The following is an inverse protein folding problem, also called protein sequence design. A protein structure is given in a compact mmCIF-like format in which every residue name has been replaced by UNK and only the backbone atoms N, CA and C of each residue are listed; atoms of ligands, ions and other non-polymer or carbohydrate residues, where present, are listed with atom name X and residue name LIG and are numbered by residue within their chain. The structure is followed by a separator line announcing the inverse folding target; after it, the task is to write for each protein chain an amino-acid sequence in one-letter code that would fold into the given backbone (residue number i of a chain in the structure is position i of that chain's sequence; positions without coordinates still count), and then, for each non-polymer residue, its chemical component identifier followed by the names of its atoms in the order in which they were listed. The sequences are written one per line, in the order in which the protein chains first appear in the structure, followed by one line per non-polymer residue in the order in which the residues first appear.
data_IF_280159692647
#
_entry.id   IF_280159692647
#
_cell.length_a   1.000
_cell.length_b   1.000
_cell.length_c   1.000
_cell.angle_alpha   90.00
_cell.angle_beta   90.00
_cell.angle_gamma   90.00
#
_symmetry.space_group_name_H-M   'P 1'
#
loop_
_entity.id
_entity.type
_entity.pdbx_description
1 polymer ?
#
# COMPACT_ATOMS: atom_id res chain seq x y z
N UNK A 1 -19.13 22.49 -16.62
CA UNK A 1 -18.10 21.21 -16.46
C UNK A 1 -17.25 21.41 -15.30
N UNK A 2 -16.75 20.74 -14.25
CA UNK A 2 -15.60 20.70 -13.33
C UNK A 2 -14.77 19.35 -13.98
N UNK A 3 -13.27 19.74 -13.97
CA UNK A 3 -12.62 18.76 -14.40
C UNK A 3 -11.45 18.35 -13.12
N UNK A 4 -11.43 17.21 -12.66
CA UNK A 4 -10.97 16.73 -11.67
C UNK A 4 -9.25 17.23 -11.31
N UNK A 5 -8.36 17.64 -10.39
CA UNK A 5 -7.14 17.66 -10.58
C UNK A 5 -6.40 16.55 -10.87
N UNK A 6 -5.16 17.26 -12.05
CA UNK A 6 -4.33 16.30 -12.50
C UNK A 6 -3.42 15.12 -11.76
N UNK A 7 -3.62 15.82 -9.95
CA UNK A 7 -3.41 14.66 -9.12
C UNK A 7 -4.64 14.75 -7.86
N UNK A 8 -5.19 13.39 -7.50
CA UNK A 8 -6.23 13.06 -6.51
C UNK A 8 -4.87 14.10 -5.16
N UNK A 9 -6.50 14.41 -3.95
CA UNK A 9 -5.75 15.08 -2.96
C UNK A 9 -7.04 14.23 -2.15
N UNK A 10 -5.72 13.15 -0.66
CA UNK A 10 -6.93 12.54 0.10
C UNK A 10 -7.61 13.49 0.72
N UNK A 11 -7.51 14.53 1.25
CA UNK A 11 -8.19 15.08 2.45
C UNK A 11 -9.67 15.71 1.75
N UNK A 12 -9.44 15.90 -0.01
CA UNK A 12 -10.37 16.78 -0.39
C UNK A 12 -11.24 15.65 -1.71
N UNK A 13 -12.11 15.25 -1.25
CA UNK A 13 -13.03 14.49 -2.09
C UNK A 13 -13.81 15.51 -3.34
N UNK A 14 -14.12 16.79 -3.25
CA UNK A 14 -14.70 17.53 -3.99
C UNK A 14 -13.42 18.10 -5.28
N UNK A 15 -12.44 18.12 -4.37
CA UNK A 15 -11.67 18.63 -5.38
C UNK A 15 -10.65 17.62 -6.54
N UNK A 16 -11.55 16.30 -6.17
CA UNK A 16 -11.45 14.69 -6.73
C UNK A 16 -12.65 14.66 -7.81
N UNK A 17 -13.27 15.19 -7.62
CA UNK A 17 -15.10 14.67 -8.29
C UNK A 17 -15.53 15.24 -9.64
N UNK A 18 -16.13 14.23 -10.86
CA UNK A 18 -16.48 15.25 -11.64
C UNK A 18 -17.89 15.23 -11.31
N UNK A 19 -18.06 17.25 -11.21
CA UNK A 19 -19.46 17.53 -11.38
C UNK A 19 -20.15 18.40 -12.56
N UNK A 20 -21.02 17.59 -13.04
CA UNK A 20 -21.42 18.54 -14.24
C UNK A 20 -22.97 19.47 -14.04
N UNK A 21 -22.32 21.02 -14.04
CA UNK A 21 -23.41 22.07 -13.47
C UNK A 21 -24.14 22.32 -14.90
N UNK A 22 -24.67 21.96 -16.01
CA UNK A 22 -25.16 22.48 -17.20
C UNK A 22 -26.98 22.43 -17.84
N UNK A 23 -27.16 23.90 -17.34
CA UNK A 23 -28.62 24.14 -17.64
C UNK A 23 -28.88 23.31 -19.22
N UNK A 24 -29.66 22.74 -19.24
CA UNK A 24 -30.49 22.00 -20.10
C UNK A 24 -29.50 21.02 -21.37
N UNK A 25 -28.57 20.06 -20.96
CA UNK A 25 -27.89 19.20 -21.85
C UNK A 25 -28.73 18.32 -21.92
N UNK A 26 -28.21 17.59 -22.95
CA UNK A 26 -29.04 16.22 -23.42
C UNK A 26 -28.23 15.27 -22.64
N UNK A 27 -29.57 14.42 -21.66
CA UNK A 27 -29.25 13.55 -20.73
C UNK A 27 -28.56 12.11 -21.79
N UNK A 28 -29.59 11.92 -22.39
CA UNK A 28 -29.16 10.62 -23.62
C UNK A 28 -28.15 10.73 -24.04
N UNK A 29 -28.06 11.59 -25.04
CA UNK A 29 -26.45 12.06 -25.75
C UNK A 29 -25.34 12.05 -24.42
N UNK A 30 -25.57 12.50 -23.32
CA UNK A 30 -24.84 12.64 -22.45
C UNK A 30 -24.38 11.07 -21.99
N UNK A 31 -25.03 10.14 -21.81
CA UNK A 31 -25.43 8.68 -21.35
C UNK A 31 -24.73 7.95 -22.03
N UNK A 32 -25.25 8.24 -23.28
CA UNK A 32 -24.25 7.26 -24.41
C UNK A 32 -22.88 7.66 -24.55
N UNK A 33 -22.23 9.08 -24.32
CA UNK A 33 -20.80 8.91 -24.45
C UNK A 33 -20.46 8.36 -23.15
N UNK A 34 -20.81 8.63 -22.12
CA UNK A 34 -20.35 8.01 -20.96
C UNK A 34 -20.17 5.89 -20.98
N UNK A 35 -21.46 5.22 -21.29
CA UNK A 35 -21.96 4.02 -21.69
C UNK A 35 -20.35 3.81 -22.36
N UNK A 36 -20.35 4.85 -23.80
CA UNK A 36 -18.83 4.66 -24.48
C UNK A 36 -17.84 4.46 -24.38
N UNK A 37 -17.63 6.08 -23.04
CA UNK A 37 -16.69 5.75 -22.49
C UNK A 37 -15.88 4.72 -21.48
N UNK A 38 -16.92 3.56 -20.72
CA UNK A 38 -17.42 3.25 -20.09
C UNK A 38 -16.70 1.73 -20.91
N UNK A 39 -17.18 1.46 -22.04
CA UNK A 39 -16.61 0.51 -22.77
C UNK A 39 -15.74 -0.19 -22.56
N UNK A 40 -15.74 -1.65 -22.53
CA UNK A 40 -14.11 -2.44 -22.63
C UNK A 40 -13.22 -1.87 -23.73
N UNK A 41 -14.04 -1.73 -25.01
CA UNK A 41 -13.29 -1.62 -26.13
C UNK A 41 -12.30 -0.04 -26.39
N UNK A 42 -12.85 0.48 -25.17
CA UNK A 42 -11.64 1.92 -24.92
C UNK A 42 -10.78 2.10 -24.08
N UNK A 43 -10.45 0.75 -23.80
CA UNK A 43 -8.94 1.00 -23.17
C UNK A 43 -8.97 1.91 -22.06
N UNK A 44 -9.56 2.30 -21.91
CA UNK A 44 -9.86 3.40 -20.53
C UNK A 44 -10.32 2.94 -18.93
N UNK A 45 -8.90 2.96 -18.12
CA UNK A 45 -8.97 2.66 -16.74
C UNK A 45 -9.92 3.12 -16.22
N UNK A 46 -11.22 2.65 -15.99
CA UNK A 46 -12.63 3.36 -14.94
C UNK A 46 -13.23 4.30 -16.00
N UNK A 47 -14.54 4.05 -15.98
CA UNK A 47 -14.90 5.75 -16.47
C UNK A 47 -15.23 6.90 -14.88
N UNK A 48 -15.31 8.00 -15.02
CA UNK A 48 -15.35 8.57 -14.02
C UNK A 48 -17.06 8.48 -13.68
N UNK A 49 -17.44 8.38 -12.44
CA UNK A 49 -18.61 7.85 -11.82
C UNK A 49 -19.31 9.51 -11.84
N UNK A 50 -20.27 9.60 -12.53
CA UNK A 50 -20.80 10.84 -12.94
C UNK A 50 -22.26 10.43 -12.04
N UNK A 51 -22.52 11.66 -11.26
CA UNK A 51 -23.20 11.96 -10.80
C UNK A 51 -24.06 13.53 -11.33
N UNK A 52 -25.52 13.78 -11.71
CA UNK A 52 -26.04 14.73 -11.94
C UNK A 52 -25.89 15.89 -10.79
N UNK A 53 -25.57 16.98 -11.06
CA UNK A 53 -25.11 18.44 -10.29
C UNK A 53 -26.59 18.41 -9.24
N UNK A 54 -27.37 17.97 -9.81
CA UNK A 54 -29.20 18.12 -8.66
C UNK A 54 -28.91 16.91 -7.96
N UNK A 55 -28.23 16.01 -8.29
CA UNK A 55 -28.14 14.56 -7.43
C UNK A 55 -27.01 14.68 -7.08
N UNK A 56 -25.95 15.55 -6.67
CA UNK A 56 -24.73 15.17 -5.83
C UNK A 56 -25.35 15.79 -4.52
N UNK A 57 -24.79 14.75 -3.57
CA UNK A 57 -24.95 15.68 -1.99
C UNK A 57 -23.93 15.55 -1.09
N UNK A 58 -23.57 16.76 -1.11
CA UNK A 58 -22.64 17.52 0.09
C UNK A 58 -22.82 17.66 1.31
N UNK A 59 -22.61 16.52 2.43
CA UNK A 59 -22.90 16.36 3.43
C UNK A 59 -21.73 16.57 4.80
N UNK A 60 -21.72 17.42 5.27
CA UNK A 60 -20.61 17.93 6.73
C UNK A 60 -20.82 16.95 7.49
N UNK A 61 -19.73 16.77 8.06
CA UNK A 61 -19.78 16.24 9.22
C UNK A 61 -20.57 16.57 10.19
N UNK A 62 -21.63 15.87 10.96
CA UNK A 62 -22.42 15.79 11.91
C UNK A 62 -21.39 16.08 13.15
N UNK A 63 -22.03 17.26 13.62
CA UNK A 63 -21.05 18.35 14.78
C UNK A 63 -21.31 17.35 16.26
N UNK A 64 -22.61 16.90 16.34
CA UNK A 64 -23.07 16.08 16.97
C UNK A 64 -21.98 14.49 17.57
N UNK A 65 -21.70 14.00 16.59
CA UNK A 65 -20.81 12.81 16.20
C UNK A 65 -19.37 12.46 16.27
N UNK A 66 -18.72 14.08 16.57
CA UNK A 66 -17.66 14.46 16.38
C UNK A 66 -16.33 12.92 17.48
N UNK A 67 -17.27 12.57 18.36
CA UNK A 67 -16.26 11.41 19.01
C UNK A 67 -15.82 10.09 18.10
N UNK A 68 -17.03 9.90 17.34
CA UNK A 68 -17.89 9.07 16.68
C UNK A 68 -16.31 9.02 14.93
N UNK A 69 -16.22 10.74 14.97
CA UNK A 69 -15.32 10.99 13.65
C UNK A 69 -13.72 10.67 14.16
N UNK A 70 -13.30 10.32 15.27
CA UNK A 70 -12.02 11.07 16.33
C UNK A 70 -12.08 9.32 16.26
N UNK A 71 -12.80 8.66 16.51
CA UNK A 71 -12.50 6.82 17.02
C UNK A 71 -12.64 6.36 15.35
N UNK A 72 -13.25 6.81 14.29
CA UNK A 72 -12.64 6.63 12.75
C UNK A 72 -11.56 6.29 12.57
N UNK A 73 -10.99 7.42 12.89
CA UNK A 73 -9.84 7.96 12.31
C UNK A 73 -8.46 7.70 13.10
N UNK A 74 -8.71 6.16 13.90
CA UNK A 74 -7.87 5.59 14.89
C UNK A 74 -8.14 3.97 13.81
N UNK A 75 -8.88 3.87 13.22
CA UNK A 75 -9.45 2.91 12.81
C UNK A 75 -7.83 1.82 11.64
N UNK A 76 -7.60 1.03 11.93
CA UNK A 76 -6.91 0.60 10.89
C UNK A 76 -7.76 0.36 9.73
N UNK A 77 -6.60 0.48 8.75
CA UNK A 77 -7.30 0.28 7.04
C UNK A 77 -6.18 0.38 6.01
N UNK A 78 -6.42 -0.21 5.01
CA UNK A 78 -5.00 -0.22 3.61
C UNK A 78 -6.02 0.80 2.83
N UNK A 79 -4.59 0.67 1.96
CA UNK A 79 -5.06 0.96 0.61
C UNK A 79 -3.71 -0.16 -0.41
N UNK A 80 -4.95 -0.37 -1.65
CA UNK A 80 -4.36 -1.73 -2.13
C UNK A 80 -4.06 -1.15 -3.62
N UNK A 81 -3.66 0.01 -4.08
CA UNK A 81 -3.44 0.79 -5.36
C UNK A 81 -2.05 -0.36 -6.52
N UNK A 82 -2.38 -0.08 -7.32
CA UNK A 82 -1.31 -0.74 -8.44
C UNK A 82 -0.37 0.65 -8.64
N UNK A 83 0.32 0.44 -7.66
CA UNK A 83 1.78 1.46 -7.52
C UNK A 83 2.88 0.33 -7.69
N UNK A 84 3.79 1.44 -8.08
CA UNK A 84 4.93 0.23 -8.93
C UNK A 84 5.98 0.11 -7.82
N UNK A 85 5.99 -1.17 -7.21
CA UNK A 85 6.90 -1.43 -5.83
C UNK A 85 7.99 -1.25 -5.73
N UNK A 86 8.76 -1.29 -4.71
CA UNK A 86 10.27 -0.80 -4.60
C UNK A 86 10.75 -1.42 -3.12
N UNK A 87 12.02 -1.54 -3.15
CA UNK A 87 12.61 -2.39 -2.27
C UNK A 87 12.44 -1.46 -1.07
N UNK A 88 12.55 -2.32 0.48
CA UNK A 88 12.74 -1.87 1.61
C UNK A 88 14.05 -0.99 1.52
N UNK A 89 14.94 -1.18 1.02
CA UNK A 89 16.33 -0.31 0.90
C UNK A 89 15.51 1.18 0.34
N UNK A 90 15.35 0.93 -0.56
CA UNK A 90 14.74 2.46 -1.58
C UNK A 90 14.32 3.17 -0.73
N UNK A 91 13.19 2.41 0.17
CA UNK A 91 11.80 2.89 0.61
C UNK A 91 12.53 3.60 1.81
N UNK A 92 13.62 2.95 2.25
CA UNK A 92 14.17 3.78 4.22
C UNK A 92 14.99 4.49 3.22
N UNK A 93 15.74 4.70 2.33
CA UNK A 93 16.56 5.93 2.00
C UNK A 93 15.52 7.06 1.27
N UNK A 94 14.70 6.68 0.49
CA UNK A 94 13.81 8.00 0.24
C UNK A 94 12.46 8.47 1.57
N UNK A 95 12.42 7.16 2.83
CA UNK A 95 12.01 8.19 4.02
C UNK A 95 13.04 8.97 4.62
N UNK A 96 13.98 8.48 4.60
CA UNK A 96 15.56 9.70 5.14
C UNK A 96 15.57 10.82 4.80
N UNK A 97 15.27 10.95 3.22
CA UNK A 97 15.61 12.06 2.27
C UNK A 97 14.23 12.97 2.66
N UNK A 98 13.05 12.55 2.77
CA UNK A 98 11.69 12.63 3.34
C UNK A 98 11.78 13.49 4.46
N UNK A 99 12.56 12.63 5.60
CA UNK A 99 12.12 13.21 7.10
C UNK A 99 13.10 14.55 7.02
N UNK A 100 14.27 14.63 6.19
CA UNK A 100 15.22 15.34 6.14
C UNK A 100 15.00 16.77 5.55
N UNK A 101 14.12 16.87 4.70
CA UNK A 101 13.44 18.01 3.64
C UNK A 101 12.77 18.10 4.65
N UNK A 102 11.43 17.64 5.27
CA UNK A 102 10.02 18.21 6.27
C UNK A 102 11.41 18.42 7.86
N UNK A 103 11.99 19.07 7.89
CA UNK A 103 13.07 18.74 9.04
C UNK A 103 12.44 17.77 10.21
N UNK A 104 11.89 17.09 10.14
CA UNK A 104 11.70 16.04 11.02
C UNK A 104 12.49 15.32 11.65
N UNK A 105 13.90 15.18 11.08
CA UNK A 105 14.77 14.00 11.07
C UNK A 105 15.78 14.66 10.43
N UNK A 106 16.72 15.41 10.54
CA UNK A 106 17.99 15.88 9.30
C UNK A 106 18.90 14.98 9.62
N UNK A 107 19.09 13.85 10.16
CA UNK A 107 20.31 12.66 10.09
C UNK A 107 19.84 11.45 9.73
N UNK A 108 18.27 11.69 9.62
CA UNK A 108 17.83 10.32 9.12
C UNK A 108 18.60 9.91 7.50
N UNK A 109 18.74 10.52 6.92
CA UNK A 109 19.23 10.12 5.85
C UNK A 109 20.65 9.77 5.50
N UNK A 110 21.29 10.66 6.39
CA UNK A 110 22.74 9.83 6.50
C UNK A 110 22.74 8.60 7.40
N UNK A 111 22.25 8.36 8.57
CA UNK A 111 21.88 7.31 9.48
C UNK A 111 21.34 6.10 8.66
N UNK A 112 20.18 6.20 8.00
CA UNK A 112 20.03 5.52 7.03
C UNK A 112 21.00 4.50 5.89
N UNK A 113 21.52 5.45 5.44
CA UNK A 113 22.82 5.02 4.17
C UNK A 113 23.70 4.24 5.15
N UNK A 114 23.92 5.19 6.50
CA UNK A 114 25.25 4.14 6.93
C UNK A 114 24.88 2.51 7.37
N UNK A 115 23.45 2.65 8.03
CA UNK A 115 23.02 1.48 8.52
C UNK A 115 22.66 0.33 6.97
N UNK A 116 22.60 0.54 5.91
CA UNK A 116 22.75 -0.09 4.72
C UNK A 116 24.37 -0.81 4.37
N UNK A 117 24.90 0.38 4.45
CA UNK A 117 25.98 0.09 4.05
C UNK A 117 26.79 -1.10 5.31
N UNK A 118 26.80 -0.85 6.98
CA UNK A 118 27.14 -1.44 7.70
C UNK A 118 26.47 -3.26 7.76
N UNK A 119 25.52 -3.11 6.90
CA UNK A 119 24.96 -4.27 6.78
C UNK A 119 25.17 -5.07 5.77
N UNK A 120 25.55 -4.37 4.85
CA UNK A 120 26.80 -5.30 3.50
C UNK A 120 28.32 -5.28 3.91
N UNK A 121 28.36 -4.75 4.91
CA UNK A 121 29.81 -5.34 5.40
C UNK A 121 29.94 -6.07 6.61
N UNK A 122 28.56 -6.19 7.36
CA UNK A 122 28.83 -7.86 8.27
C UNK A 122 28.22 -9.06 7.28
N UNK A 123 27.70 -8.57 6.31
CA UNK A 123 27.16 -9.76 5.62
C UNK A 123 28.63 -9.96 4.29
N UNK A 124 29.23 -8.88 3.97
CA UNK A 124 30.88 -9.44 3.44
C UNK A 124 31.60 -10.01 4.83
N UNK A 125 31.57 -10.19 5.78
CA UNK A 125 32.51 -10.73 7.02
C UNK A 125 31.61 -12.82 6.84
N UNK A 126 30.84 -12.18 6.58
CA UNK A 126 30.28 -13.62 6.76
C UNK A 126 30.37 -14.65 5.22
N UNK A 127 30.51 -13.97 4.43
CA UNK A 127 30.33 -14.05 3.36
C UNK A 127 32.49 -14.25 2.67
N UNK A 128 33.48 -13.12 3.47
CA UNK A 128 34.76 -13.68 2.89
C UNK A 128 35.17 -15.06 3.70
N UNK A 129 34.96 -16.13 4.61
CA UNK A 129 35.00 -17.09 4.55
C UNK A 129 34.74 -17.98 3.54
N UNK A 130 33.96 -18.04 2.27
CA UNK A 130 33.52 -19.06 1.99
C UNK A 130 34.38 -19.15 0.30
N UNK A 131 34.50 -20.33 0.45
CA UNK A 131 35.56 -20.98 -1.18
C UNK A 131 34.43 -19.86 -2.22
N UNK A 132 33.50 -19.81 -2.46
CA UNK A 132 32.86 -18.78 -3.61
C UNK A 132 32.90 -17.69 -3.55
N UNK A 133 32.92 -16.90 -2.81
CA UNK A 133 32.99 -15.26 -2.25
C UNK A 133 34.77 -14.77 -2.67
N UNK A 134 35.63 -16.07 -1.98
CA UNK A 134 37.08 -15.72 -2.40
C UNK A 134 37.46 -16.07 -3.92
N UNK A 135 36.65 -17.04 -4.24
CA UNK A 135 36.78 -17.28 -6.21
C UNK A 135 35.98 -16.13 -6.85
N UNK A 136 35.16 -15.39 -6.49
CA UNK A 136 34.86 -14.01 -6.93
C UNK A 136 35.57 -13.25 -7.24
N UNK A 137 36.12 -13.50 -5.94
CA UNK A 137 37.31 -11.88 -5.64
C UNK A 137 38.28 -12.03 -6.07
N UNK A 138 38.85 -13.65 -5.86
CA UNK A 138 40.30 -13.67 -6.73
C UNK A 138 40.28 -13.90 -8.07
N UNK A 139 39.05 -13.75 -8.88
CA UNK A 139 39.10 -14.08 -10.54
C UNK A 139 39.05 -12.79 -10.74
N UNK A 140 38.19 -11.93 -10.14
CA UNK A 140 38.18 -10.38 -10.38
C UNK A 140 39.59 -9.69 -9.89
N UNK A 141 40.13 -10.16 -9.28
CA UNK A 141 41.36 -9.60 -8.41
C UNK A 141 42.90 -9.92 -9.66
N UNK A 142 42.86 -11.06 -10.14
CA UNK A 142 43.64 -11.56 -11.39
C UNK A 142 43.38 -10.56 -12.53
N UNK A 143 42.14 -10.11 -13.15
CA UNK A 143 42.04 -9.33 -14.05
C UNK A 143 42.73 -7.93 -13.49
N UNK A 144 42.56 -7.40 -12.42
CA UNK A 144 43.34 -5.68 -12.36
C UNK A 144 44.65 -5.97 -12.20
N UNK A 145 45.15 -6.79 -11.87
CA UNK A 145 46.84 -6.87 -11.81
C UNK A 145 47.35 -6.85 -13.50
N UNK A 146 46.42 -7.57 -14.34
CA UNK A 146 46.65 -7.54 -15.91
C UNK A 146 46.60 -5.84 -16.54
N UNK A 147 45.14 -5.61 -15.81
CA UNK A 147 45.19 -4.09 -16.61
C UNK A 147 46.24 -2.85 -16.09
N UNK A 148 46.88 -3.11 -14.35
CA UNK A 148 47.92 -1.98 -14.53
C UNK A 148 49.26 -2.37 -15.08
N UNK A 149 49.71 -3.58 -15.40
CA UNK A 149 50.81 -3.85 -15.75
C UNK A 149 50.79 -3.76 -17.58
N UNK A 150 49.58 -3.55 -18.10
CA UNK A 150 49.76 -3.15 -19.66
C UNK A 150 49.75 -1.25 -19.53
N UNK A 151 48.93 -0.43 -18.34
CA UNK A 151 49.13 0.41 -18.28
C UNK A 151 50.58 1.25 -17.91
N UNK A 152 50.61 0.42 -17.59
CA UNK A 152 52.53 0.87 -17.00
C UNK A 152 53.68 0.08 -17.95
N UNK A 153 53.25 -0.01 -18.75
CA UNK A 153 54.34 -0.28 -20.04
C UNK A 153 55.57 -1.53 -19.41
N UNK A 154 55.27 -2.50 -18.79
CA UNK A 154 56.56 -3.61 -18.89
C UNK A 154 56.80 -3.95 -19.93
N UNK A 155 57.77 -3.95 -20.87
CA UNK A 155 58.39 -4.40 -21.80
C UNK A 155 58.63 -5.36 -21.84
N UNK A 156 58.01 -6.35 -21.98
CA UNK A 156 58.38 -7.71 -22.56
C UNK A 156 58.54 -7.33 -24.29
N UNK A 157 59.99 -7.94 -24.41
CA UNK A 157 60.26 -8.09 -25.98
C UNK A 157 58.89 -9.60 -26.99
N UNK A 158 57.92 -9.00 -27.54
CA UNK A 158 57.96 -9.37 -28.61
C UNK A 158 56.41 -8.58 -28.99
N UNK A 159 56.44 -7.94 -29.73
CA UNK A 159 55.59 -6.72 -30.27
C UNK A 159 54.31 -7.27 -31.67
N UNK A 160 53.58 -8.78 -31.27
CA UNK A 160 52.31 -9.02 -31.64
C UNK A 160 51.31 -9.33 -30.74
N UNK A 161 51.98 -9.63 -29.89
CA UNK A 161 50.19 -9.56 -28.24
C UNK A 161 49.88 -8.16 -27.66
N UNK A 162 49.82 -7.46 -27.73
CA UNK A 162 49.87 -6.29 -27.29
C UNK A 162 48.27 -5.48 -27.37
N UNK A 163 47.84 -5.72 -29.01
CA UNK A 163 46.27 -5.38 -28.76
C UNK A 163 45.46 -5.89 -27.99
N UNK A 164 45.82 -7.09 -28.92
CA UNK A 164 44.44 -8.27 -27.80
C UNK A 164 45.00 -8.11 -26.16
N UNK A 165 46.04 -7.59 -25.72
CA UNK A 165 46.04 -7.26 -24.50
C UNK A 165 45.58 -6.28 -23.95
N UNK A 166 45.60 -5.49 -24.07
CA UNK A 166 44.40 -4.18 -24.07
C UNK A 166 43.28 -4.00 -24.33
N UNK A 167 43.05 -4.63 -25.17
CA UNK A 167 41.35 -5.36 -25.37
C UNK A 167 40.35 -5.71 -24.48
N UNK A 168 41.51 -6.82 -23.83
CA UNK A 168 40.71 -7.58 -23.10
C UNK A 168 41.07 -6.58 -21.85
N UNK A 169 42.12 -5.90 -21.17
CA UNK A 169 41.98 -5.00 -20.04
C UNK A 169 40.80 -4.35 -19.77
N UNK A 170 40.84 -3.48 -21.36
CA UNK A 170 39.73 -2.57 -21.46
C UNK A 170 38.29 -3.16 -21.41
N UNK A 171 38.11 -4.69 -22.28
CA UNK A 171 36.56 -5.50 -21.75
C UNK A 171 36.62 -5.93 -20.28
N UNK A 172 37.44 -6.41 -19.29
CA UNK A 172 37.11 -6.56 -18.20
C UNK A 172 37.40 -5.37 -17.12
N UNK A 173 37.47 -3.75 -17.26
CA UNK A 173 37.54 -2.97 -16.34
C UNK A 173 35.87 -2.34 -17.23
N UNK A 174 35.44 -2.46 -18.08
CA UNK A 174 33.75 -2.35 -18.57
C UNK A 174 32.91 -3.23 -17.78
N UNK A 175 33.32 -4.49 -17.52
CA UNK A 175 32.74 -5.72 -17.08
C UNK A 175 32.51 -5.07 -15.37
N UNK A 176 33.69 -4.26 -14.35
CA UNK A 176 34.01 -4.24 -13.59
C UNK A 176 33.01 -2.98 -13.28
N UNK A 177 33.01 -2.28 -14.11
CA UNK A 177 32.00 -0.76 -14.08
C UNK A 177 30.41 -1.62 -14.20
N UNK A 178 30.38 -2.18 -15.16
CA UNK A 178 29.05 -2.73 -15.79
C UNK A 178 28.30 -3.58 -14.43
N UNK A 179 28.95 -4.44 -13.94
CA UNK A 179 28.61 -4.93 -12.42
C UNK A 179 28.08 -3.83 -10.99
N UNK A 180 29.03 -2.91 -11.24
CA UNK A 180 28.70 -1.96 -10.21
C UNK A 180 27.67 -1.23 -10.61
N UNK A 181 27.31 -0.79 -12.30
CA UNK A 181 26.28 -0.27 -12.51
C UNK A 181 24.77 -1.12 -12.27
N UNK A 182 25.19 -2.64 -12.22
CA UNK A 182 23.87 -3.83 -12.01
C UNK A 182 23.80 -3.58 -10.40
N UNK A 183 25.14 -3.58 -9.16
CA UNK A 183 24.60 -3.31 -8.27
C UNK A 183 24.22 -1.96 -7.92
N UNK A 184 24.15 -1.10 -8.68
CA UNK A 184 23.32 0.19 -8.49
C UNK A 184 22.20 0.35 -8.76
N UNK A 185 22.12 -0.18 -10.09
CA UNK A 185 20.18 -0.63 -10.49
C UNK A 185 19.67 -1.38 -9.01
N UNK A 186 20.21 -2.69 -8.54
CA UNK A 186 19.41 -3.29 -7.56
C UNK A 186 19.17 -2.36 -6.19
N UNK A 187 20.34 -2.05 -5.98
CA UNK A 187 20.35 -0.83 -4.25
C UNK A 187 19.65 0.61 -4.92
N UNK A 188 19.51 0.91 -5.13
CA UNK A 188 19.12 2.34 -6.14
C UNK A 188 20.55 3.25 -5.13
N UNK A 189 19.83 4.85 -5.31
CA UNK A 189 19.71 5.51 -4.35
C UNK A 189 21.71 5.82 -4.25
N UNK A 190 22.31 5.54 -4.60
CA UNK A 190 23.85 5.71 -4.57
C UNK A 190 24.43 5.09 -3.82
N UNK A 191 23.80 3.76 -3.15
CA UNK A 191 24.14 2.99 -2.00
C UNK A 191 25.43 2.28 -2.43
N UNK A 192 25.53 1.73 -4.06
CA UNK A 192 26.37 1.20 -4.63
C UNK A 192 27.94 1.96 -4.44
N UNK A 193 27.92 2.99 -4.59
CA UNK A 193 28.95 4.23 -5.00
C UNK A 193 29.43 4.50 -2.88
N UNK A 194 28.09 4.70 -2.40
CA UNK A 194 28.77 4.97 -0.50
C UNK A 194 29.21 3.83 -0.31
N UNK A 195 28.97 2.43 -0.66
CA UNK A 195 29.49 1.27 0.12
C UNK A 195 31.44 0.94 -0.48
N UNK A 196 31.08 1.31 -1.76
CA UNK A 196 32.83 1.42 -2.11
C UNK A 196 33.67 2.26 -1.86
N UNK A 197 32.83 3.77 -1.42
CA UNK A 197 33.96 4.56 -0.52
C UNK A 197 34.07 4.27 0.52
N UNK A 198 33.31 3.56 1.47
CA UNK A 198 33.77 2.95 2.40
C UNK A 198 34.38 2.34 2.78
N UNK A 199 34.74 0.99 1.60
CA UNK A 199 35.37 -0.27 2.13
C UNK A 199 36.77 0.77 1.68
N UNK A 200 36.78 1.49 0.59
CA UNK A 200 38.11 2.37 0.09
C UNK A 200 39.45 2.34 1.51
N UNK A 201 37.92 3.52 2.13
CA UNK A 201 38.52 4.38 3.55
C UNK A 201 38.90 3.52 4.41
N UNK A 202 38.13 2.37 4.47
CA UNK A 202 38.43 1.58 5.82
C UNK A 202 39.55 0.63 5.70
N UNK A 203 39.66 -0.14 4.69
CA UNK A 203 40.48 -0.90 4.38
C UNK A 203 41.16 -0.86 3.22
N UNK A 204 41.64 0.01 2.77
CA UNK A 204 42.96 0.81 1.63
C UNK A 204 42.92 -0.37 0.64
N UNK A 205 41.52 -0.82 -0.06
CA UNK A 205 41.39 -1.66 -0.81
C UNK A 205 41.14 -1.06 -2.30
N UNK A 206 41.90 -1.24 -3.45
CA UNK A 206 41.41 -1.18 -4.58
C UNK A 206 39.99 -0.48 -4.65
N UNK A 207 39.40 0.24 -5.10
CA UNK A 207 37.93 0.31 -5.74
C UNK A 207 37.23 -1.05 -6.76
N UNK A 208 38.34 -1.62 -7.67
CA UNK A 208 37.82 -2.30 -8.17
C UNK A 208 37.54 -3.81 -7.66
N UNK A 209 38.32 -4.08 -6.52
CA UNK A 209 37.78 -5.49 -5.79
C UNK A 209 36.63 -4.84 -5.01
N UNK A 210 36.27 -3.59 -4.13
CA UNK A 210 35.06 -3.51 -3.77
C UNK A 210 33.73 -3.08 -4.17
N UNK A 211 33.95 -3.32 -5.51
CA UNK A 211 33.30 -3.23 -6.46
C UNK A 211 32.72 -4.75 -6.82
N UNK A 212 33.59 -5.54 -6.68
CA UNK A 212 33.40 -6.93 -7.32
C UNK A 212 32.79 -7.96 -5.73
N UNK A 213 33.18 -7.27 -4.47
CA UNK A 213 32.86 -7.96 -3.30
C UNK A 213 31.23 -7.11 -3.08
N UNK A 214 31.08 -6.20 -3.77
CA UNK A 214 29.35 -5.86 -3.39
C UNK A 214 28.99 -6.47 -3.99
N UNK A 215 29.21 -6.83 -5.77
CA UNK A 215 28.23 -7.46 -7.14
C UNK A 215 28.31 -9.17 -6.16
N UNK A 216 29.36 -9.93 -5.74
CA UNK A 216 28.82 -11.23 -4.84
C UNK A 216 27.99 -10.84 -3.80
N UNK A 217 28.36 -10.06 -2.93
CA UNK A 217 27.03 -9.51 -1.88
C UNK A 217 25.65 -9.78 -2.29
N UNK A 218 25.55 -9.53 -3.63
CA UNK A 218 23.85 -8.97 -4.12
C UNK A 218 23.90 -10.23 -5.18
N UNK A 219 24.38 -10.69 -5.43
CA UNK A 219 23.84 -12.71 -5.19
C UNK A 219 23.65 -13.55 -5.24
N UNK A 220 23.82 -13.12 -3.59
CA UNK A 220 23.58 -14.10 -2.06
C UNK A 220 22.44 -13.54 -1.60
N UNK A 221 21.23 -14.80 -2.07
CA UNK A 221 20.11 -14.63 -1.26
C UNK A 221 19.66 -13.72 0.52
N UNK A 222 20.65 -15.13 0.75
CA UNK A 222 20.77 -14.46 2.16
C UNK A 222 21.15 -13.19 2.42
N UNK A 223 22.07 -12.54 1.77
CA UNK A 223 22.81 -10.59 2.09
C UNK A 223 21.66 -9.82 1.48
N UNK A 224 21.21 -9.82 0.22
CA UNK A 224 20.08 -9.30 -0.25
C UNK A 224 18.65 -9.53 0.64
N UNK A 225 18.00 -10.88 1.06
CA UNK A 225 17.04 -11.37 2.48
C UNK A 225 17.57 -10.09 3.58
N UNK A 226 18.64 -9.76 4.24
CA UNK A 226 19.27 -9.70 5.40
C UNK A 226 19.04 -7.73 5.35
N UNK A 227 19.17 -7.34 3.77
CA UNK A 227 19.10 -6.13 4.08
C UNK A 227 17.49 -5.65 3.53
N UNK A 228 16.70 -6.13 3.10
CA UNK A 228 15.26 -6.33 3.29
C UNK A 228 14.88 -6.21 4.40
N UNK A 229 14.81 -7.13 5.43
CA UNK A 229 14.28 -7.46 6.50
C UNK A 229 14.89 -6.29 7.34
N UNK A 230 16.32 -5.49 7.38
CA UNK A 230 16.13 -4.76 7.89
C UNK A 230 16.04 -3.46 7.55
N UNK A 231 16.13 -3.10 6.68
CA UNK A 231 15.34 -1.93 6.22
C UNK A 231 14.34 -1.63 6.00
N UNK A 232 13.42 -2.96 6.15
CA UNK A 232 11.28 -3.12 6.46
C UNK A 232 11.40 -2.73 7.79
N UNK A 233 11.83 -3.66 9.28
CA UNK A 233 12.50 -3.17 10.30
C UNK A 233 12.41 -1.53 10.76
N UNK A 234 13.39 -0.74 10.00
CA UNK A 234 13.66 0.50 10.05
C UNK A 234 12.80 1.04 9.67
N UNK A 235 12.44 0.71 8.40
CA UNK A 235 11.39 1.88 7.98
C UNK A 235 9.99 1.35 8.98
N UNK A 236 9.37 0.28 9.49
CA UNK A 236 8.63 0.69 10.37
C UNK A 236 8.85 1.55 11.40
N UNK A 237 9.40 0.79 12.20
CA UNK A 237 9.93 1.72 13.34
C UNK A 237 9.94 3.55 13.04
N UNK A 238 10.68 3.74 12.05
CA UNK A 238 10.92 5.67 12.21
C UNK A 238 9.46 6.11 11.69
N UNK A 239 8.85 5.46 10.79
CA UNK A 239 7.57 5.73 10.01
C UNK A 239 6.28 6.09 11.32
N UNK A 240 6.49 4.83 12.35
CA UNK A 240 5.72 4.96 13.69
C UNK A 240 6.20 6.10 14.60
N UNK A 241 7.34 6.37 14.94
CA UNK A 241 8.02 7.42 15.32
C UNK A 241 7.87 8.59 15.02
N UNK A 242 7.57 9.09 13.80
CA UNK A 242 7.40 10.02 13.02
C UNK A 242 5.93 10.23 12.65
N UNK A 243 4.85 9.59 13.07
CA UNK A 243 3.74 9.39 12.59
C UNK A 243 3.03 10.66 12.75
N UNK A 244 2.83 11.12 14.17
CA UNK A 244 2.37 11.74 14.95
C UNK A 244 2.54 13.46 14.16
N UNK A 245 4.19 13.59 13.57
CA UNK A 245 4.57 14.93 13.30
C UNK A 245 4.20 14.89 11.65
N UNK A 246 4.17 13.83 10.86
CA UNK A 246 4.16 13.60 9.50
C UNK A 246 2.05 13.82 9.80
N UNK A 247 1.50 13.68 10.40
CA UNK A 247 -0.04 14.09 10.03
C UNK A 247 -0.36 15.39 10.56
N UNK A 248 0.90 15.83 11.13
CA UNK A 248 0.67 17.64 10.77
C UNK A 248 1.06 18.36 10.10
N UNK A 249 1.59 18.04 9.15
CA UNK A 249 2.18 18.30 7.42
C UNK A 249 0.99 18.81 6.70
N UNK A 250 1.33 19.81 5.48
CA UNK A 250 0.49 19.74 4.63
C UNK A 250 0.19 18.99 3.55
N UNK A 251 -0.70 18.49 3.03
CA UNK A 251 -1.68 17.49 2.46
C UNK A 251 -0.32 16.72 1.13
N UNK A 252 0.11 17.72 0.68
CA UNK A 252 1.09 17.70 -0.41
C UNK A 252 2.11 16.70 -0.42
N UNK A 253 2.30 16.73 1.03
CA UNK A 253 3.60 16.38 2.22
C UNK A 253 3.53 14.86 2.56
N UNK A 254 1.93 14.95 3.42
CA UNK A 254 1.42 13.51 3.98
C UNK A 254 1.58 12.72 2.68
N UNK A 255 1.40 12.97 1.26
CA UNK A 255 0.89 12.79 0.06
C UNK A 255 2.36 11.46 -0.48
N UNK A 256 3.42 12.27 0.15
CA UNK A 256 4.48 11.68 -0.18
C UNK A 256 4.51 10.48 0.75
N UNK A 257 4.67 10.69 2.03
CA UNK A 257 5.36 9.40 2.94
C UNK A 257 4.22 8.40 2.62
N UNK A 258 2.67 8.54 2.21
CA UNK A 258 1.49 7.89 1.93
C UNK A 258 2.06 6.79 0.78
N UNK A 259 2.50 7.76 -0.44
CA UNK A 259 3.17 7.12 -1.60
C UNK A 259 4.06 6.13 -1.12
N UNK A 260 5.27 6.49 -0.40
CA UNK A 260 6.74 5.52 0.35
C UNK A 260 6.27 4.72 1.06
N UNK A 261 4.78 4.68 2.11
CA UNK A 261 4.23 3.19 2.34
C UNK A 261 3.59 2.38 1.56
N UNK A 262 2.88 2.66 0.57
CA UNK A 262 1.80 2.17 -0.58
C UNK A 262 2.98 1.07 -1.17
N UNK A 263 4.28 1.88 -2.08
CA UNK A 263 5.61 1.40 -2.50
C UNK A 263 5.68 -0.45 -2.12
N UNK A 264 5.33 -0.82 -0.69
CA UNK A 264 5.29 -1.67 -0.20
C UNK A 264 5.06 -2.90 -1.02
N UNK A 265 6.14 -4.05 -0.87
CA UNK A 265 5.45 -5.73 -1.81
C UNK A 265 3.96 -5.73 -1.09
N UNK A 266 3.94 -5.70 -0.30
CA UNK A 266 2.90 -6.14 0.83
C UNK A 266 1.53 -5.13 1.23
N UNK A 267 0.48 -4.94 1.06
CA UNK A 267 -0.61 -3.69 1.96
C UNK A 267 0.46 -3.35 2.88
N UNK A 268 0.36 -2.35 3.12
CA UNK A 268 0.56 -1.62 4.87
C UNK A 268 -0.19 -1.05 5.40
N UNK A 269 -0.60 -1.49 6.64
CA UNK A 269 -2.17 -0.98 7.38
C UNK A 269 -1.64 0.45 7.79
N UNK A 270 -2.74 1.65 7.62
CA UNK A 270 -2.87 3.22 7.10
C UNK A 270 -3.92 3.24 8.29
N UNK A 271 -4.22 4.70 8.94
CA UNK A 271 -5.03 5.12 9.47
C UNK A 271 -6.46 5.75 8.52
N UNK A 272 -7.55 5.78 8.84
CA UNK A 272 -8.73 6.05 8.22
C UNK A 272 -8.76 7.25 8.19
N UNK A 273 -8.79 8.01 7.12
CA UNK A 273 -8.80 9.58 6.78
C UNK A 273 -10.44 9.73 6.14
N UNK A 274 -11.24 10.06 6.95
CA UNK A 274 -12.65 10.60 6.79
C UNK A 274 -12.31 12.04 6.12
N UNK A 275 -13.40 12.31 5.34
CA UNK A 275 -13.11 13.94 4.55
C UNK A 275 -14.23 14.83 5.30
N UNK A 276 -14.05 16.17 4.79
CA UNK A 276 -14.98 16.97 5.51
C UNK A 276 -16.15 17.18 5.32
N UNK A 277 -16.56 17.05 4.09
CA UNK A 277 -17.31 16.47 2.86
C UNK A 277 -17.64 15.49 2.47
N UNK A 278 -18.66 14.70 2.50
CA UNK A 278 -18.88 13.13 1.74
C UNK A 278 -20.06 13.50 0.64
N UNK A 279 -19.48 12.78 -0.07
CA UNK A 279 -19.94 13.08 -1.55
C UNK A 279 -20.37 11.84 -2.02
N UNK A 280 -22.23 12.25 -2.15
CA UNK A 280 -22.79 11.07 -2.66
C UNK A 280 -23.74 11.51 -3.55
N UNK A 281 -24.08 10.35 -4.50
CA UNK A 281 -25.90 10.37 -4.99
C UNK A 281 -27.00 10.26 -4.18
N UNK A 282 -27.50 11.80 -4.27
CA UNK A 282 -28.86 11.77 -3.62
C UNK A 282 -29.94 10.08 -3.96
N UNK A 283 -30.69 9.77 -2.37
CA UNK A 283 -31.44 8.68 -3.04
C UNK A 283 -32.58 8.99 -2.51
N UNK A 284 -33.63 8.05 -2.97
CA UNK A 284 -34.65 8.20 -2.25
C UNK A 284 -35.26 7.99 -0.79
N UNK A 285 -34.45 6.99 0.02
CA UNK A 285 -34.60 6.43 1.28
C UNK A 285 -33.77 8.28 2.15
N UNK A 286 -34.20 7.99 3.02
CA UNK A 286 -34.02 8.50 3.92
C UNK A 286 -33.17 8.11 5.67
N UNK A 287 -31.72 8.10 5.92
CA UNK A 287 -31.12 6.83 6.65
C UNK A 287 -31.23 8.16 7.92
N UNK A 288 -31.26 7.86 9.45
CA UNK A 288 -30.58 9.01 10.47
C UNK A 288 -29.48 7.96 11.23
N UNK A 289 -28.93 9.06 11.81
CA UNK A 289 -27.51 8.24 12.50
C UNK A 289 -26.52 8.71 11.81
N UNK A 290 -26.67 8.76 10.25
CA UNK A 290 -25.08 8.68 9.53
C UNK A 290 -24.16 9.38 9.87
N UNK A 291 -22.67 9.14 9.59
CA UNK A 291 -22.20 10.44 10.01
C UNK A 291 -21.66 11.29 9.53
N UNK A 292 -22.40 11.65 8.53
CA UNK A 292 -22.26 12.72 7.71
C UNK A 292 -24.17 12.98 7.68
N UNK A 293 -24.43 14.15 7.87
CA UNK A 293 -26.24 14.28 7.44
C UNK A 293 -26.03 15.57 7.26
N UNK A 294 -27.51 16.07 6.57
CA UNK A 294 -28.31 17.52 6.06
C UNK A 294 -28.40 17.97 7.84
N UNK A 295 -28.79 18.96 7.41
CA UNK A 295 -29.32 19.83 8.48
C UNK A 295 -30.73 19.36 9.54
N UNK A 296 -31.02 18.14 9.09
CA UNK A 296 -32.54 17.84 9.86
C UNK A 296 -31.51 15.94 10.19
N UNK A 297 -30.69 16.03 10.35
CA UNK A 297 -29.55 14.84 10.50
C UNK A 297 -29.71 13.75 9.82
N UNK A 298 -29.79 13.95 8.71
CA UNK A 298 -30.56 12.91 7.70
C UNK A 298 -29.20 12.66 6.81
N UNK A 299 -28.64 11.13 6.27
CA UNK A 299 -28.48 11.00 5.23
C UNK A 299 -28.98 10.59 4.08
N UNK A 300 -29.44 10.88 2.73
CA UNK A 300 -30.61 10.52 1.91
C UNK A 300 -29.41 9.88 0.28
N UNK A 301 -29.75 8.51 0.30
CA UNK A 301 -28.72 7.63 -0.41
C UNK A 301 -30.04 6.57 -0.95
N UNK A 302 -29.50 5.67 -1.99
CA UNK A 302 -29.76 4.46 -2.55
C UNK A 302 -29.17 3.15 -1.46
N UNK A 303 -29.57 2.05 -1.40
CA UNK A 303 -29.76 1.35 -0.95
C UNK A 303 -30.01 0.05 -1.69
N UNK A 304 -28.97 -0.85 -2.27
CA UNK A 304 -29.34 -2.41 -2.69
C UNK A 304 -30.29 -2.98 -1.73
N UNK A 305 -30.86 -4.10 -1.91
CA UNK A 305 -32.09 -5.00 -0.89
C UNK A 305 -31.30 -5.25 0.33
N UNK A 306 -29.95 -5.99 0.21
CA UNK A 306 -29.06 -6.38 0.88
C UNK A 306 -28.56 -5.18 1.67
N UNK A 307 -28.03 -3.92 1.94
CA UNK A 307 -27.73 -3.35 2.12
C UNK A 307 -29.04 -2.43 2.93
N UNK A 308 -29.88 -2.38 2.48
CA UNK A 308 -30.95 -1.88 3.24
C UNK A 308 -31.40 -2.49 4.22
N UNK A 309 -31.13 -4.13 4.07
CA UNK A 309 -31.83 -4.96 5.27
C UNK A 309 -31.00 -4.90 6.57
N UNK A 310 -29.51 -4.80 6.14
CA UNK A 310 -28.68 -4.68 6.97
C UNK A 310 -28.53 -3.61 7.48
N UNK A 311 -28.70 -2.08 7.20
CA UNK A 311 -28.88 -1.13 7.40
C UNK A 311 -30.00 -0.99 8.36
N UNK A 312 -31.16 -1.01 8.23
CA UNK A 312 -32.68 -1.09 8.94
C UNK A 312 -32.63 -2.39 9.97
N UNK A 313 -31.89 -3.34 10.10
CA UNK A 313 -31.58 -4.53 11.36
C UNK A 313 -30.75 -3.66 12.20
N UNK A 314 -29.75 -3.21 11.46
CA UNK A 314 -29.24 -2.20 12.76
C UNK A 314 -29.52 -0.87 13.19
N UNK A 315 -30.03 -0.24 12.68
CA UNK A 315 -30.95 0.83 12.97
C UNK A 315 -32.28 0.48 13.77
N UNK A 316 -32.85 -0.85 14.16
CA UNK A 316 -33.96 -1.11 14.54
C UNK A 316 -33.10 -1.42 16.31
N UNK A 317 -31.96 -1.97 16.20
CA UNK A 317 -31.38 -1.61 17.89
C UNK A 317 -31.29 -0.33 18.66
N UNK A 318 -32.10 0.69 18.22
CA UNK A 318 -32.64 1.97 18.60
C UNK A 318 -30.88 2.84 19.06
N UNK A 319 -30.82 2.96 20.65
CA UNK A 319 -30.03 3.46 21.03
C UNK A 319 -28.80 3.05 21.78
N UNK A 320 -28.73 1.83 21.13
CA UNK A 320 -27.21 0.92 21.27
C UNK A 320 -26.27 1.80 19.90
N UNK A 321 -27.35 1.66 18.39
CA UNK A 321 -26.74 2.63 18.13
C UNK A 321 -26.12 4.02 17.88
N UNK A 322 -25.42 4.43 17.88
CA UNK A 322 -24.72 6.05 17.62
C UNK A 322 -24.12 6.37 16.25
N UNK A 323 -23.97 5.62 14.90
CA UNK A 323 -23.89 5.94 13.75
C UNK A 323 -22.84 5.28 13.31
N UNK A 324 -23.27 5.40 11.97
CA UNK A 324 -22.55 4.89 11.23
C UNK A 324 -22.37 5.25 9.52
N UNK A 325 -21.76 5.03 9.02
CA UNK A 325 -20.47 4.91 8.21
C UNK A 325 -21.11 4.03 6.54
N UNK A 326 -21.71 4.49 5.58
CA UNK A 326 -21.13 3.57 4.02
C UNK A 326 -19.95 3.85 3.43
N UNK A 327 -19.42 3.21 2.88
CA UNK A 327 -18.27 3.63 2.64
C UNK A 327 -18.37 3.55 1.40
N UNK A 328 -17.95 4.27 0.42
CA UNK A 328 -18.03 4.09 -1.06
C UNK A 328 -16.95 3.99 -1.71
N UNK A 329 -16.96 2.89 -2.53
CA UNK A 329 -15.69 1.83 -3.00
C UNK A 329 -14.96 2.88 -3.65
N UNK A 330 -13.45 2.79 -3.54
CA UNK A 330 -12.47 3.62 -4.43
C UNK A 330 -12.08 4.99 -3.95
N UNK A 331 -13.21 5.40 -3.16
CA UNK A 331 -12.75 6.55 -2.60
C UNK A 331 -11.31 6.89 -1.76
N UNK A 332 -10.98 8.01 -1.93
CA UNK A 332 -9.25 7.76 -1.33
C UNK A 332 -9.76 7.31 0.40
N UNK A 333 -10.36 7.91 0.97
CA UNK A 333 -11.15 7.46 2.47
C UNK A 333 -12.06 6.50 2.65
N UNK A 334 -11.83 5.72 1.43
CA UNK A 334 -12.55 4.10 1.78
C UNK A 334 -11.89 3.22 2.58
N UNK A 335 -12.92 2.88 3.92
CA UNK A 335 -12.04 1.43 4.30
C UNK A 335 -12.05 0.36 3.57
N UNK A 336 -11.24 0.01 3.32
CA UNK A 336 -10.32 -1.17 2.84
C UNK A 336 -10.10 -2.11 3.17
N UNK A 337 -9.50 -3.62 2.64
CA UNK A 337 -9.45 -4.79 3.20
C UNK A 337 -9.07 -5.36 2.41
N UNK A 338 -7.48 -6.09 2.25
CA UNK A 338 -6.98 -6.90 1.70
C UNK A 338 -7.26 -8.05 1.47
N UNK A 339 -7.52 -8.43 0.10
CA UNK A 339 -7.64 -9.98 0.10
C UNK A 339 -6.64 -10.30 -1.12
N UNK A 340 -6.46 -12.03 -0.92
CA UNK A 340 -5.74 -12.26 -2.21
C UNK A 340 -6.36 -12.74 -3.39
N UNK A 341 -6.34 -12.74 -4.44
CA UNK A 341 -7.12 -13.19 -5.03
C UNK A 341 -6.16 -12.98 -6.70
N UNK A 342 -5.36 -14.06 -7.20
CA UNK A 342 -4.29 -13.63 -7.80
C UNK A 342 -3.59 -11.97 -7.56
N UNK A 343 -3.13 -11.82 -6.75
CA UNK A 343 -2.35 -10.80 -5.98
C UNK A 343 -3.63 -10.15 -5.02
N UNK A 344 -2.52 -9.05 -4.59
CA UNK A 344 -3.36 -8.42 -3.56
C UNK A 344 -4.54 -7.60 -4.12
N UNK A 345 -5.79 -7.22 -3.81
CA UNK A 345 -7.15 -6.76 -4.55
C UNK A 345 -7.53 -6.16 -3.19
N UNK A 346 -7.95 -4.82 -3.59
CA UNK A 346 -9.13 -3.91 -2.19
C UNK A 346 -10.51 -4.61 -1.94
N UNK A 347 -11.12 -5.02 -1.25
CA UNK A 347 -12.28 -5.29 -0.91
C UNK A 347 -12.65 -3.90 -0.04
N UNK A 348 -14.09 -3.22 -0.35
CA UNK A 348 -14.34 -2.65 0.78
C UNK A 348 -15.90 -2.72 1.44
N UNK A 349 -15.54 -2.89 2.67
CA UNK A 349 -16.86 -3.43 3.38
C UNK A 349 -17.81 -1.88 3.29
N UNK A 350 -18.83 -2.44 2.97
CA UNK A 350 -19.66 -1.27 2.55
C UNK A 350 -20.25 -0.29 3.78
N UNK A 351 -20.10 -1.14 5.30
CA UNK A 351 -20.43 -0.36 6.59
C UNK A 351 -19.75 -0.28 7.37
N UNK A 352 -19.28 0.58 8.62
CA UNK A 352 -18.75 0.91 9.82
C UNK A 352 -20.25 1.47 10.78
N UNK A 353 -20.16 0.60 11.45
CA UNK A 353 -21.38 0.83 12.43
C UNK A 353 -21.02 1.03 13.96
N UNK A 354 -21.10 2.32 14.83
CA UNK A 354 -20.48 2.23 16.02
C UNK A 354 -21.93 2.17 16.96
N UNK A 355 -21.67 1.38 17.56
CA UNK A 355 -22.03 1.38 18.91
C UNK A 355 -21.68 1.20 20.08
N UNK A 356 -22.38 1.49 21.53
CA UNK A 356 -22.17 0.97 22.73
C UNK A 356 -21.85 0.03 23.37
N UNK A 357 -20.81 -0.32 23.73
CA UNK A 357 -20.58 -1.70 24.54
C UNK A 357 -20.12 -1.12 25.89
N UNK A 358 -20.64 -1.63 27.09
CA UNK A 358 -20.40 -0.98 27.96
C UNK A 358 -20.38 0.36 28.62
N UNK A 359 -19.83 0.81 28.78
CA UNK A 359 -19.34 2.15 28.92
C UNK A 359 -17.77 3.13 27.55
N UNK A 360 -17.85 2.18 26.63
CA UNK A 360 -17.46 2.07 25.35
C UNK A 360 -18.66 2.66 24.33
N UNK A 361 -17.57 3.00 23.11
CA UNK A 361 -17.83 2.43 21.45
C UNK A 361 -17.05 1.68 21.36
N UNK A 362 -17.66 0.47 20.51
CA UNK A 362 -17.20 -0.42 19.22
C UNK A 362 -17.87 -0.23 17.76
N UNK A 363 -16.64 -0.40 17.15
CA UNK A 363 -16.91 -0.07 15.83
C UNK A 363 -17.13 -1.76 15.14
N UNK A 364 -18.27 -2.00 14.52
CA UNK A 364 -18.57 -3.33 14.02
C UNK A 364 -18.81 -3.23 12.06
N UNK A 365 -17.86 -3.55 11.64
CA UNK A 365 -17.51 -3.60 9.93
C UNK A 365 -18.50 -5.11 9.60
N UNK A 366 -19.56 -4.56 8.43
CA UNK A 366 -20.39 -4.84 8.11
C UNK A 366 -20.25 -5.21 6.52
N UNK A 367 -20.33 -6.43 6.07
CA UNK A 367 -20.11 -6.79 4.71
C UNK A 367 -21.28 -7.59 4.29
N UNK A 368 -22.20 -6.65 3.60
CA UNK A 368 -23.64 -8.06 2.83
C UNK A 368 -23.12 -8.36 1.70
N UNK A 369 -22.87 -9.31 1.23
CA UNK A 369 -22.12 -9.51 0.47
C UNK A 369 -22.96 -10.82 -0.88
N UNK A 370 -23.21 -10.72 -1.99
CA UNK A 370 -23.67 -12.11 -2.92
C UNK A 370 -22.32 -12.76 -3.06
N UNK A 371 -22.79 -14.27 -2.64
CA UNK A 371 -21.95 -15.20 -2.84
C UNK A 371 -21.83 -15.92 -4.47
N UNK A 372 -22.55 -14.85 -5.07
CA UNK A 372 -22.83 -14.98 -6.92
C UNK A 372 -21.11 -14.64 -7.40
N UNK A 373 -20.11 -13.82 -7.04
CA UNK A 373 -18.88 -13.49 -7.53
C UNK A 373 -18.24 -14.77 -7.14
N UNK A 374 -17.33 -14.87 -8.53
CA UNK A 374 -16.26 -15.89 -8.35
C UNK A 374 -15.00 -15.57 -6.84
N UNK A 375 -15.32 -14.62 -6.75
CA UNK A 375 -13.84 -13.74 -5.43
C UNK A 375 -14.42 -13.89 -3.63
N UNK A 376 -15.42 -14.43 -4.16
CA UNK A 376 -16.17 -14.54 -2.87
C UNK A 376 -15.91 -14.92 -1.60
N UNK A 377 -15.07 -16.20 -1.70
CA UNK A 377 -14.73 -17.22 -0.42
C UNK A 377 -12.86 -16.52 -0.41
N UNK A 378 -12.37 -15.86 -1.45
CA UNK A 378 -11.24 -15.17 -1.32
C UNK A 378 -11.32 -14.15 -0.47
N UNK A 379 -12.51 -13.24 -0.84
CA UNK A 379 -12.99 -12.17 0.20
C UNK A 379 -13.34 -11.87 1.57
N UNK A 380 -13.85 -13.64 1.80
CA UNK A 380 -14.08 -14.01 3.07
C UNK A 380 -12.94 -14.35 4.07
N UNK A 381 -12.20 -14.71 3.46
CA UNK A 381 -10.75 -15.09 3.82
C UNK A 381 -10.08 -14.03 4.09
N UNK A 382 -10.14 -13.13 3.85
CA UNK A 382 -9.13 -11.44 3.58
C UNK A 382 -10.06 -10.71 4.71
N UNK A 383 -11.26 -10.84 5.32
CA UNK A 383 -11.60 -10.68 6.03
C UNK A 383 -11.23 -11.16 7.64
N UNK A 384 -11.16 -12.58 7.08
CA UNK A 384 -10.70 -13.29 8.41
C UNK A 384 -9.61 -13.17 8.89
N UNK A 385 -8.79 -12.55 7.53
CA UNK A 385 -6.68 -12.26 7.92
C UNK A 385 -6.74 -10.86 8.65
N UNK A 386 -7.51 -9.69 7.95
CA UNK A 386 -7.68 -8.57 9.00
C UNK A 386 -8.34 -8.86 10.62
N UNK A 387 -9.36 -9.40 10.18
CA UNK A 387 -9.91 -9.55 11.75
C UNK A 387 -8.58 -10.45 12.96
N UNK A 388 -7.61 -11.52 12.28
CA UNK A 388 -6.47 -11.82 13.18
C UNK A 388 -5.78 -10.96 13.21
N UNK A 389 -5.37 -10.10 12.77
CA UNK A 389 -4.12 -8.62 13.14
C UNK A 389 -5.09 -7.89 13.70
N UNK A 390 -6.31 -7.07 13.16
CA UNK A 390 -6.72 -6.23 14.03
C UNK A 390 -8.21 -6.48 14.65
N UNK A 391 -8.89 -7.43 14.81
CA UNK A 391 -9.67 -7.64 15.12
C UNK A 391 -10.48 -7.11 17.14
N UNK A 392 -8.62 -6.88 17.51
CA UNK A 392 -8.76 -6.11 18.86
C UNK A 392 -9.42 -4.71 18.75
N UNK A 393 -9.45 -4.21 17.95
CA UNK A 393 -10.03 -2.55 17.34
C UNK A 393 -11.09 -2.74 16.82
N UNK A 394 -12.06 -3.88 16.91
CA UNK A 394 -12.99 -3.90 16.61
C UNK A 394 -14.58 -4.90 17.20
N UNK A 395 -15.32 -4.41 17.30
CA UNK A 395 -16.46 -5.24 18.07
C UNK A 395 -16.93 -6.28 17.30
N UNK A 396 -17.65 -6.60 15.84
CA UNK A 396 -18.00 -7.48 15.08
C UNK A 396 -17.36 -6.88 13.85
N UNK A 397 -16.89 -8.13 13.30
CA UNK A 397 -16.38 -8.69 11.72
C UNK A 397 -17.34 -9.13 10.93
N UNK A 398 -18.64 -9.09 10.43
CA UNK A 398 -19.38 -9.97 10.01
C UNK A 398 -19.57 -9.57 8.20
N UNK A 399 -19.11 -10.88 7.68
CA UNK A 399 -19.65 -11.22 6.27
C UNK A 399 -21.16 -11.72 6.35
N UNK A 400 -22.03 -10.99 5.85
CA UNK A 400 -23.71 -11.08 5.91
C UNK A 400 -24.16 -11.58 4.80
N UNK A 401 -25.11 -12.37 4.38
CA UNK A 401 -26.12 -12.95 3.51
C UNK A 401 -27.53 -13.12 3.71
N UNK A 402 -28.33 -12.40 2.54
CA UNK A 402 -29.53 -12.72 2.64
C UNK A 402 -30.10 -13.69 2.20
N UNK A 403 -30.63 -14.85 2.82
CA UNK A 403 -31.23 -15.87 2.02
C UNK A 403 -32.76 -15.96 2.67
N UNK A 404 -33.69 -16.12 1.78
CA UNK A 404 -35.28 -16.48 2.15
C UNK A 404 -35.67 -15.50 2.92
N UNK A 405 -35.37 -14.49 2.59
CA UNK A 405 -35.58 -12.84 3.46
C UNK A 405 -34.90 -12.61 5.02
N UNK A 406 -34.02 -13.45 5.15
CA UNK A 406 -33.45 -13.59 6.63
C UNK A 406 -31.67 -13.14 6.30
N UNK A 407 -31.38 -12.38 7.03
CA UNK A 407 -29.95 -12.44 7.23
C UNK A 407 -29.64 -13.15 8.03
N UNK A 408 -27.99 -14.37 7.16
CA UNK A 408 -27.13 -15.04 8.11
C UNK A 408 -26.11 -14.42 8.01
N UNK A 409 -24.91 -14.44 9.33
CA UNK A 409 -23.76 -13.77 9.30
C UNK A 409 -23.14 -14.61 9.84
N UNK A 410 -21.68 -14.60 9.31
CA UNK A 410 -20.31 -14.95 9.67
C UNK A 410 -19.71 -13.72 10.55
N UNK A 411 -19.76 -13.56 11.61
CA UNK A 411 -18.26 -12.78 12.71
C UNK A 411 -17.34 -13.97 12.39
N UNK A 412 -16.81 -12.51 11.43
CA UNK A 412 -15.06 -13.25 11.59
C UNK A 412 -14.21 -13.02 12.72
N UNK A 413 -14.66 -11.71 13.56
CA UNK A 413 -13.76 -11.75 14.27
C UNK A 413 -14.09 -12.66 15.83
N UNK A 414 -14.42 -13.68 15.77
CA UNK A 414 -14.76 -14.98 16.05
C UNK A 414 -13.70 -15.90 16.36
N UNK A 415 -12.87 -16.49 16.82
CA UNK A 415 -11.91 -17.36 16.50
C UNK A 415 -12.70 -18.97 15.71
N UNK A 416 -13.29 -19.17 16.68
CA UNK A 416 -14.05 -20.21 16.00
C UNK A 416 -14.67 -20.48 14.44
N UNK A 417 -15.11 -19.10 14.18
CA UNK A 417 -15.70 -18.61 12.56
C UNK A 417 -14.83 -18.15 11.76
N UNK A 418 -13.62 -17.32 12.50
CA UNK A 418 -12.35 -17.14 11.77
C UNK A 418 -11.78 -18.41 10.96
N UNK A 419 -11.57 -19.11 11.72
CA UNK A 419 -10.57 -20.33 11.27
C UNK A 419 -11.34 -21.23 10.69
N UNK A 420 -13.26 -21.33 10.68
CA UNK A 420 -13.34 -22.11 9.41
C UNK A 420 -13.70 -21.21 8.35
N UNK A 421 -13.88 -20.05 8.30
CA UNK A 421 -13.60 -19.58 7.03
C UNK A 421 -12.51 -19.32 6.23
N UNK A 422 -11.49 -19.23 7.34
CA UNK A 422 -10.14 -19.54 6.59
C UNK A 422 -9.69 -20.47 5.74
N UNK A 423 -10.02 -21.81 6.20
CA UNK A 423 -10.70 -23.21 5.86
C UNK A 423 -11.37 -23.28 4.75
N UNK A 424 -11.92 -22.24 4.45
CA UNK A 424 -12.97 -22.50 3.12
C UNK A 424 -12.17 -23.05 1.75
N UNK A 425 -12.34 -23.70 0.51
CA UNK A 425 -11.53 -23.97 -0.33
C UNK A 425 -12.24 -23.20 -1.78
N UNK A 426 -13.76 -23.17 -1.63
CA UNK A 426 -14.55 -22.46 -2.99
C UNK A 426 -15.85 -22.03 -2.36
N UNK A 427 -16.51 -20.90 -3.23
CA UNK A 427 -18.12 -20.30 -2.95
C UNK A 427 -18.81 -21.73 -2.01
N UNK A 428 -19.01 -22.78 -2.61
CA UNK A 428 -19.97 -23.67 -2.33
C UNK A 428 -19.64 -23.89 -0.72
N UNK A 429 -18.14 -24.34 -0.59
CA UNK A 429 -17.81 -24.66 1.31
C UNK A 429 -18.51 -23.39 1.75
N UNK A 430 -18.12 -21.80 1.28
CA UNK A 430 -18.48 -20.65 2.03
C UNK A 430 -20.21 -20.77 2.41
N UNK A 431 -20.66 -21.11 1.17
CA UNK A 431 -22.24 -21.16 1.35
C UNK A 431 -22.54 -21.94 2.54
N UNK A 432 -21.89 -23.70 2.62
CA UNK A 432 -22.48 -24.18 4.01
C UNK A 432 -22.13 -23.69 5.03
N UNK A 433 -21.12 -23.08 5.16
CA UNK A 433 -20.92 -22.51 6.38
C UNK A 433 -21.61 -21.71 6.94
N UNK A 434 -22.51 -20.86 5.84
CA UNK A 434 -24.25 -20.29 6.16
C UNK A 434 -24.94 -20.49 6.54
N UNK A 435 -25.17 -21.94 5.61
CA UNK A 435 -26.15 -22.90 6.09
C UNK A 435 -25.74 -23.16 7.65
N UNK A 436 -24.93 -23.40 7.95
CA UNK A 436 -24.57 -24.08 9.05
C UNK A 436 -24.78 -23.18 10.46
N UNK A 437 -25.22 -22.08 10.32
CA UNK A 437 -25.40 -20.89 11.16
C UNK A 437 -26.86 -20.45 11.50
N UNK A 438 -27.98 -21.65 10.47
CA UNK A 438 -29.37 -21.38 11.04
C UNK A 438 -29.16 -22.49 12.01
#
# INVERSE_FOLDING_TARGET
MRTPLARSIHADDFLNSVSLYLPHYDTKALKAVIDYLSSPETGLAAAPEFIEGSDLLELPRDKDKAKLFKLAETLPTYSVERVSKASNVRRLIRLGRALSYDKLDTGAFEAFRKLVVSTLDDERKRLAKTADFKKAIKEGARIDVRGVNVAYGVETEEDEELDESFEAVAAVSRNIDDLHAQSGRKLGEGLHIAYVKARVANDSIKPGQAKLELAALLDDAKTTKALEDKAGKVFQVETDKHKAAIRDLPEARRDTYRKLRRQATKPQTEELELPELYQASKGEQTYKKHLYADDKGNLSCTLNEWEKSTVEAELARGDEVLGWLRTIPRKSWAFTVPYDHDGDRPMYPDFLFFRKQGDGIVVDVLEPHALSHDDSSSKAKGLADFAAEHGDDFGRIELIVKEKGKLLRLDVNQDGVRDKVRAVSDNQHLKQLFEGTT
#
